data_IF_577303072583
#
_entry.id   IF_577303072583
#
_cell.length_a   1.000
_cell.length_b   1.000
_cell.length_c   1.000
_cell.angle_alpha   90.00
_cell.angle_beta   90.00
_cell.angle_gamma   90.00
#
_symmetry.space_group_name_H-M   'P 1'
#
loop_
_entity.id
_entity.type
_entity.pdbx_description
1 polymer ?
#
# COMPACT_ATOMS: atom_id res chain seq x y z
N UNK A 1 51.46 10.44 24.59
CA UNK A 1 50.59 9.88 25.24
C UNK A 1 49.55 9.52 23.76
N UNK A 2 49.43 8.11 23.17
CA UNK A 2 48.77 8.01 21.58
C UNK A 2 47.31 8.29 22.24
N UNK A 3 46.59 9.33 21.58
CA UNK A 3 45.54 9.71 21.46
C UNK A 3 45.07 8.63 21.38
N UNK A 4 43.79 7.54 21.82
CA UNK A 4 42.99 6.41 21.12
C UNK A 4 42.07 7.29 20.22
N UNK A 5 41.78 6.27 18.69
CA UNK A 5 41.24 7.09 17.79
C UNK A 5 39.58 6.10 18.53
N UNK A 6 38.48 7.37 18.24
CA UNK A 6 37.41 6.93 18.55
C UNK A 6 36.91 6.02 17.64
N UNK A 7 35.48 5.09 17.50
CA UNK A 7 35.06 4.18 16.91
C UNK A 7 33.46 5.74 16.57
N UNK A 8 33.28 5.60 15.17
CA UNK A 8 32.19 5.90 14.37
C UNK A 8 31.15 4.77 14.38
N UNK A 9 30.34 5.11 14.83
CA UNK A 9 28.87 4.39 14.30
C UNK A 9 27.58 5.53 13.61
N UNK A 10 27.40 4.69 12.79
CA UNK A 10 26.40 5.48 11.90
C UNK A 10 24.97 4.75 11.49
N UNK A 11 23.83 6.02 12.07
CA UNK A 11 22.47 5.31 12.20
C UNK A 11 21.74 6.04 11.31
N UNK A 12 21.47 6.04 9.86
CA UNK A 12 20.73 6.26 9.01
C UNK A 12 20.01 5.58 7.97
N UNK A 13 18.84 6.38 7.48
CA UNK A 13 17.97 5.54 6.36
C UNK A 13 19.18 5.72 5.09
N UNK A 14 19.64 6.45 4.83
CA UNK A 14 20.48 6.11 3.69
C UNK A 14 22.26 7.06 3.59
N UNK A 15 23.03 6.27 3.49
CA UNK A 15 24.84 6.68 3.74
C UNK A 15 25.11 6.54 2.18
N UNK A 16 25.19 7.63 1.95
CA UNK A 16 26.63 8.42 0.44
C UNK A 16 27.85 8.11 0.60
N UNK A 17 28.15 7.37 0.36
CA UNK A 17 30.19 6.91 0.00
C UNK A 17 30.17 7.00 -1.09
N UNK A 18 30.18 7.60 -1.69
CA UNK A 18 30.53 8.00 -3.49
C UNK A 18 31.83 8.44 -3.32
N UNK A 19 31.85 9.60 -2.80
CA UNK A 19 32.95 10.40 -2.38
C UNK A 19 33.77 10.40 -1.35
N UNK A 20 33.84 9.44 -0.81
CA UNK A 20 34.55 9.38 0.91
C UNK A 20 35.90 10.49 0.91
N UNK A 21 36.41 10.78 2.19
CA UNK A 21 37.29 11.51 2.00
C UNK A 21 38.13 10.65 3.32
N UNK A 22 39.54 10.29 2.55
CA UNK A 22 40.45 9.60 2.78
C UNK A 22 41.14 10.40 4.55
N UNK A 23 40.91 11.36 4.34
CA UNK A 23 41.07 12.37 5.70
C UNK A 23 40.18 11.67 6.71
N UNK A 24 38.87 11.92 6.52
CA UNK A 24 37.80 11.83 7.80
C UNK A 24 37.82 10.33 7.95
N UNK A 25 38.07 9.37 6.99
CA UNK A 25 37.91 8.20 7.11
C UNK A 25 38.94 7.49 8.30
N UNK A 26 40.33 7.89 8.36
CA UNK A 26 41.66 7.83 8.63
C UNK A 26 41.41 8.12 10.35
N UNK A 27 40.50 9.16 10.69
CA UNK A 27 40.55 9.79 12.06
C UNK A 27 40.22 8.87 13.25
N UNK A 28 39.49 7.84 12.40
CA UNK A 28 38.57 6.85 13.67
C UNK A 28 39.16 5.31 13.53
N UNK A 29 39.87 4.51 14.51
CA UNK A 29 39.65 3.23 14.99
C UNK A 29 38.98 2.18 14.32
N UNK A 30 37.61 2.59 13.73
CA UNK A 30 36.53 1.35 13.50
C UNK A 30 35.52 2.89 13.17
N UNK A 31 34.88 1.91 11.66
CA UNK A 31 33.51 2.75 11.53
C UNK A 31 32.60 1.85 11.47
N UNK A 32 31.33 1.92 11.47
CA UNK A 32 30.28 0.88 11.83
C UNK A 32 28.83 1.48 11.08
N UNK A 33 28.74 1.24 10.31
CA UNK A 33 27.39 2.31 9.22
C UNK A 33 26.38 0.56 9.32
N UNK A 34 25.32 0.97 9.84
CA UNK A 34 24.11 0.53 9.86
C UNK A 34 22.91 1.90 8.99
N UNK A 35 22.58 0.95 8.20
CA UNK A 35 21.74 2.01 7.15
C UNK A 35 20.60 1.00 6.55
N UNK A 36 19.95 1.66 6.11
CA UNK A 36 18.64 0.56 5.38
C UNK A 36 19.18 0.57 3.45
N UNK A 37 19.96 1.74 3.48
CA UNK A 37 20.43 1.74 2.19
C UNK A 37 21.81 2.61 2.13
N UNK A 38 23.06 1.88 1.30
CA UNK A 38 24.27 2.51 1.06
C UNK A 38 24.81 2.42 -0.39
N UNK A 39 24.73 3.87 -0.62
CA UNK A 39 25.45 3.74 -2.00
C UNK A 39 26.90 4.43 -1.91
N UNK A 40 27.52 3.57 -2.71
CA UNK A 40 28.90 3.42 -3.10
C UNK A 40 29.60 3.80 -4.10
N UNK A 41 30.56 4.17 -4.21
CA UNK A 41 31.58 4.43 -5.70
C UNK A 41 32.44 3.25 -5.67
N UNK A 42 32.73 3.17 -7.23
CA UNK A 42 33.96 1.81 -6.78
C UNK A 42 34.78 2.41 -6.10
N UNK A 43 35.50 3.09 -6.42
CA UNK A 43 36.98 3.93 -5.51
C UNK A 43 36.90 3.69 -4.22
N UNK A 44 35.29 4.49 -3.96
CA UNK A 44 35.41 4.12 -2.37
C UNK A 44 35.18 2.95 -1.90
N UNK A 45 34.60 1.66 -2.59
CA UNK A 45 34.96 0.55 -2.01
C UNK A 45 36.18 -0.21 -1.87
N UNK A 46 37.06 -0.10 -2.99
CA UNK A 46 38.41 -0.44 -3.15
C UNK A 46 38.78 0.43 -1.40
N UNK A 47 38.74 1.79 -1.45
CA UNK A 47 39.27 2.47 0.01
C UNK A 47 38.81 1.30 1.33
N UNK A 48 37.60 1.40 1.56
CA UNK A 48 37.13 0.78 2.48
C UNK A 48 37.48 -0.91 2.57
N UNK A 49 38.00 -1.55 1.71
CA UNK A 49 38.45 -2.66 1.86
C UNK A 49 39.92 -2.84 2.56
N UNK A 50 40.25 -1.50 2.63
CA UNK A 50 41.65 -1.38 3.30
C UNK A 50 41.55 -1.00 5.09
N UNK A 51 40.36 -0.49 5.41
CA UNK A 51 39.94 0.16 6.53
C UNK A 51 39.16 -0.65 7.57
N UNK A 52 39.01 -0.85 8.82
CA UNK A 52 38.29 -1.33 9.95
C UNK A 52 36.89 -0.91 9.50
N UNK A 53 35.73 -0.98 8.59
CA UNK A 53 34.86 -0.58 8.36
C UNK A 53 33.71 -2.13 8.55
N UNK A 54 32.90 -1.80 9.35
CA UNK A 54 31.82 -2.63 9.24
C UNK A 54 30.02 -2.12 8.61
N UNK A 55 29.72 -3.34 7.57
CA UNK A 55 28.74 -2.37 7.00
C UNK A 55 26.94 -3.17 7.04
N UNK A 56 26.11 -2.95 7.84
CA UNK A 56 24.87 -3.61 8.09
C UNK A 56 24.08 -2.57 7.16
N UNK A 57 23.72 -2.99 5.36
CA UNK A 57 23.28 -2.11 5.13
C UNK A 57 21.58 -3.17 4.64
N UNK A 58 20.52 -2.86 4.42
CA UNK A 58 19.47 -3.30 3.68
C UNK A 58 19.74 -3.94 2.60
N UNK A 59 20.07 -2.76 1.61
CA UNK A 59 20.90 -2.33 0.13
C UNK A 59 22.19 -2.01 0.03
N UNK A 60 22.47 -2.14 -1.15
CA UNK A 60 24.12 -1.31 -1.69
C UNK A 60 23.97 -0.96 -2.92
N UNK A 61 24.20 -0.07 -4.16
CA UNK A 61 23.87 0.50 -4.92
C UNK A 61 25.41 1.17 -4.79
N UNK A 62 25.97 0.53 -6.49
CA UNK A 62 27.04 1.28 -6.79
C UNK A 62 26.25 2.12 -7.54
N UNK A 63 27.49 3.38 -7.45
CA UNK A 63 26.91 4.72 -8.64
C UNK A 63 29.13 5.23 -8.41
N UNK A 64 28.51 6.35 -9.99
CA UNK A 64 29.87 6.50 -10.07
C UNK A 64 30.33 7.74 -8.77
N UNK A 65 31.47 7.72 -8.96
CA UNK A 65 32.18 9.30 -8.15
C UNK A 65 31.68 10.59 -8.75
N UNK A 66 30.74 11.41 -7.68
CA UNK A 66 30.44 12.48 -7.76
C UNK A 66 28.87 12.59 -8.53
N UNK A 67 28.41 11.51 -8.17
CA UNK A 67 26.96 10.89 -8.80
C UNK A 67 26.48 11.87 -7.59
N UNK A 68 25.30 12.57 -7.61
CA UNK A 68 24.21 13.71 -7.37
C UNK A 68 23.22 12.33 -6.77
N UNK A 69 22.50 12.22 -5.43
CA UNK A 69 21.47 11.61 -5.32
C UNK A 69 20.86 12.54 -4.56
N UNK A 70 19.17 12.38 -5.67
CA UNK A 70 18.11 12.96 -5.71
C UNK A 70 17.23 12.04 -5.03
N UNK A 71 16.52 12.29 -4.10
CA UNK A 71 15.20 11.48 -3.29
C UNK A 71 14.28 12.13 -3.68
N UNK A 72 13.34 11.75 -4.39
CA UNK A 72 11.74 11.87 -4.37
C UNK A 72 10.47 11.42 -3.96
N UNK A 73 9.75 11.96 -2.59
CA UNK A 73 8.91 11.24 -2.07
C UNK A 73 7.28 11.59 -2.99
N UNK A 74 6.62 10.53 -3.14
CA UNK A 74 5.18 10.67 -3.63
C UNK A 74 5.06 10.49 -4.76
N UNK A 75 5.15 11.12 -6.05
CA UNK A 75 4.90 10.90 -7.54
C UNK A 75 5.92 11.66 -8.32
N UNK A 76 6.79 10.77 -8.97
CA UNK A 76 8.06 11.77 -9.54
C UNK A 76 7.28 11.39 -11.65
N UNK A 77 7.62 12.11 -11.92
CA UNK A 77 7.40 12.20 -13.61
C UNK A 77 8.89 11.93 -14.46
N UNK A 78 9.33 10.83 -15.54
CA UNK A 78 10.21 11.55 -16.38
C UNK A 78 9.85 11.51 -17.69
N UNK A 79 10.04 12.83 -18.22
CA UNK A 79 9.68 13.14 -19.05
C UNK A 79 10.90 13.28 -20.67
N UNK A 80 10.59 13.92 -21.46
CA UNK A 80 11.95 13.36 -22.91
C UNK A 80 12.74 14.69 -22.34
N UNK A 81 12.57 15.82 -21.88
CA UNK A 81 12.94 16.77 -22.13
C UNK A 81 13.87 16.91 -20.29
N UNK A 82 13.24 15.58 -19.69
CA UNK A 82 13.77 15.71 -18.22
C UNK A 82 14.92 15.05 -17.86
N UNK A 83 15.90 14.89 -18.66
CA UNK A 83 17.19 14.54 -18.83
C UNK A 83 18.17 15.43 -17.79
N UNK A 84 18.91 14.37 -16.70
CA UNK A 84 19.58 15.51 -15.89
C UNK A 84 21.10 15.64 -16.43
N UNK A 85 21.45 17.12 -16.09
CA UNK A 85 22.79 17.66 -16.43
C UNK A 85 23.63 17.02 -16.10
N UNK A 86 23.88 16.73 -15.05
CA UNK A 86 24.63 16.20 -14.43
C UNK A 86 24.59 14.22 -14.27
N UNK A 87 25.51 13.18 -13.95
CA UNK A 87 25.41 11.60 -13.26
C UNK A 87 24.24 11.83 -11.96
N UNK A 88 23.32 11.34 -12.07
CA UNK A 88 21.98 11.66 -10.67
C UNK A 88 21.87 10.15 -10.87
N UNK A 89 22.00 9.65 -9.30
CA UNK A 89 20.85 8.48 -9.10
C UNK A 89 19.99 8.87 -8.40
N UNK A 90 18.39 8.26 -9.15
CA UNK A 90 17.22 8.98 -8.64
C UNK A 90 16.48 7.75 -7.80
N UNK A 91 16.29 8.23 -6.89
CA UNK A 91 15.51 7.06 -5.86
C UNK A 91 14.06 7.88 -5.82
N UNK A 92 12.85 7.22 -6.10
CA UNK A 92 11.56 7.14 -5.74
C UNK A 92 11.13 6.74 -4.67
N UNK A 93 10.77 7.53 -3.51
CA UNK A 93 9.28 6.87 -2.90
C UNK A 93 8.35 6.82 -2.98
N UNK A 94 7.61 5.97 -4.16
CA UNK A 94 6.12 6.09 -4.17
C UNK A 94 6.01 5.68 -5.55
N UNK A 95 5.70 6.43 -6.79
CA UNK A 95 5.28 6.13 -7.93
C UNK A 95 6.29 6.98 -8.87
N UNK A 96 6.79 6.02 -10.08
CA UNK A 96 7.64 6.73 -10.78
C UNK A 96 6.86 6.46 -12.61
N UNK A 97 6.69 7.81 -12.87
CA UNK A 97 5.37 7.51 -14.12
C UNK A 97 6.86 8.02 -15.35
N UNK A 98 6.98 7.31 -16.25
CA UNK A 98 7.67 7.56 -17.51
C UNK A 98 6.94 7.80 -18.88
N UNK A 99 7.02 8.98 -19.27
CA UNK A 99 5.94 9.47 -20.36
C UNK A 99 7.39 8.61 -21.63
N UNK A 100 5.92 8.44 -22.63
CA UNK A 100 6.51 8.16 -24.05
C UNK A 100 7.96 8.78 -24.59
N UNK A 101 8.64 8.39 -25.05
CA UNK A 101 10.07 9.34 -25.84
C UNK A 101 10.73 9.69 -24.74
N UNK A 102 11.00 9.01 -23.58
CA UNK A 102 12.00 9.29 -22.52
C UNK A 102 12.96 8.42 -22.54
N UNK A 103 13.06 7.46 -23.52
CA UNK A 103 14.33 6.70 -23.40
C UNK A 103 15.91 7.69 -22.99
N UNK A 104 16.41 8.67 -24.33
CA UNK A 104 17.09 9.33 -23.85
C UNK A 104 17.19 10.01 -22.14
N UNK A 105 16.37 10.55 -21.73
CA UNK A 105 16.05 10.57 -20.43
C UNK A 105 16.24 9.70 -19.52
N UNK A 106 15.84 8.59 -19.38
CA UNK A 106 16.33 7.54 -18.41
C UNK A 106 17.62 6.73 -18.37
N UNK A 107 18.36 7.01 -19.76
CA UNK A 107 19.27 6.62 -20.09
C UNK A 107 20.87 8.07 -19.56
N UNK A 108 20.60 8.99 -19.35
CA UNK A 108 20.80 10.23 -18.82
C UNK A 108 21.44 10.04 -17.03
N UNK A 109 20.22 8.89 -16.16
CA UNK A 109 20.62 8.79 -15.19
C UNK A 109 21.46 7.69 -14.93
N UNK A 110 22.59 7.80 -13.46
CA UNK A 110 23.45 6.95 -13.63
C UNK A 110 23.01 5.68 -12.92
N UNK A 111 21.74 6.08 -12.13
CA UNK A 111 20.54 4.87 -11.62
C UNK A 111 19.51 5.57 -10.87
N UNK A 112 18.42 4.30 -11.28
CA UNK A 112 17.39 4.59 -10.98
C UNK A 112 16.70 3.77 -10.16
N UNK A 113 16.29 4.10 -8.53
CA UNK A 113 16.24 3.11 -7.56
C UNK A 113 14.34 3.48 -7.10
N UNK A 114 13.11 2.55 -7.15
CA UNK A 114 11.80 2.89 -6.77
C UNK A 114 11.67 2.10 -6.03
N UNK A 115 11.14 2.72 -4.93
CA UNK A 115 10.43 1.77 -3.83
C UNK A 115 8.76 2.47 -3.68
N UNK A 116 8.34 1.42 -4.34
CA UNK A 116 6.71 1.69 -5.08
C UNK A 116 6.47 1.32 -6.29
N UNK A 117 5.79 1.79 -7.00
CA UNK A 117 5.16 1.79 -8.61
C UNK A 117 5.20 2.23 -9.73
N UNK A 118 5.85 1.64 -10.86
CA UNK A 118 6.35 2.37 -11.89
C UNK A 118 5.18 1.87 -13.03
N UNK A 119 5.30 2.71 -13.92
CA UNK A 119 4.39 3.57 -14.85
C UNK A 119 5.46 3.56 -16.32
N UNK A 120 5.44 2.75 -17.04
CA UNK A 120 6.23 3.05 -18.46
C UNK A 120 5.92 2.33 -19.55
N UNK A 121 5.79 3.39 -20.72
CA UNK A 121 5.44 2.58 -22.08
C UNK A 121 6.33 1.43 -22.61
N UNK A 122 5.60 0.56 -23.36
CA UNK A 122 5.77 -0.81 -23.66
C UNK A 122 7.43 -0.35 -24.81
N UNK A 123 7.60 0.63 -25.08
CA UNK A 123 8.71 0.62 -25.59
C UNK A 123 10.18 0.82 -24.69
N UNK A 124 9.95 1.15 -24.16
CA UNK A 124 10.81 1.94 -22.97
C UNK A 124 11.16 0.34 -22.12
N UNK A 125 10.86 -0.67 -22.45
CA UNK A 125 10.42 -1.78 -21.48
C UNK A 125 12.77 -2.09 -21.21
N UNK A 126 13.25 -1.92 -22.13
CA UNK A 126 14.42 -2.31 -22.24
C UNK A 126 15.83 -0.95 -21.19
N UNK A 127 15.06 -0.08 -21.49
CA UNK A 127 15.49 1.06 -20.06
C UNK A 127 14.93 0.71 -19.22
N UNK A 128 14.42 0.80 -18.75
CA UNK A 128 13.26 0.09 -17.05
C UNK A 128 14.22 -1.09 -16.46
N UNK A 129 14.73 -1.78 -17.55
CA UNK A 129 15.42 -3.26 -16.99
C UNK A 129 16.74 -2.92 -15.89
N UNK A 130 17.12 -2.05 -16.35
CA UNK A 130 18.26 -1.39 -15.40
C UNK A 130 17.73 -0.60 -14.20
N UNK A 131 15.80 -0.58 -14.08
CA UNK A 131 16.50 0.25 -13.00
C UNK A 131 15.76 -0.57 -11.60
N UNK A 132 16.05 -0.56 -10.45
CA UNK A 132 15.83 -1.10 -9.54
C UNK A 132 14.41 -0.51 -9.25
N UNK A 133 13.31 -1.91 -9.03
CA UNK A 133 12.05 -1.51 -8.32
C UNK A 133 11.43 -2.62 -7.31
N UNK A 134 11.93 -1.98 -5.68
CA UNK A 134 11.21 -2.70 -4.70
C UNK A 134 9.38 -2.34 -4.81
N UNK A 135 8.69 -3.05 -5.60
CA UNK A 135 7.07 -3.17 -5.52
C UNK A 135 6.64 -3.39 -7.05
N UNK A 136 5.82 -3.12 -7.50
CA UNK A 136 4.90 -3.28 -8.59
C UNK A 136 5.56 -2.40 -10.04
N UNK A 137 5.23 -3.13 -11.04
CA UNK A 137 5.61 -2.20 -12.61
C UNK A 137 4.76 -2.45 -13.38
N UNK A 138 4.14 -1.48 -14.29
CA UNK A 138 2.96 -1.64 -15.09
C UNK A 138 3.39 -0.77 -16.29
N UNK A 139 3.88 -1.48 -17.49
CA UNK A 139 3.81 -1.10 -18.82
C UNK A 139 2.21 -0.97 -19.71
N UNK A 140 2.27 0.22 -20.06
CA UNK A 140 0.85 0.41 -21.29
C UNK A 140 1.71 0.49 -22.71
N UNK A 141 0.80 0.64 -23.45
CA UNK A 141 0.86 0.84 -25.07
C UNK A 141 1.30 2.44 -25.26
N UNK A 142 2.32 2.54 -25.77
CA UNK A 142 2.78 3.68 -26.55
C UNK A 142 1.76 5.13 -26.59
N UNK A 143 1.05 4.85 -27.14
CA UNK A 143 -0.33 5.33 -28.48
C UNK A 143 -1.34 5.59 -27.22
N UNK A 144 -1.22 5.09 -25.96
CA UNK A 144 -2.39 5.01 -24.98
C UNK A 144 -2.47 6.14 -24.47
N UNK A 145 -3.31 7.09 -23.79
CA UNK A 145 -3.56 8.11 -22.88
C UNK A 145 -3.45 7.50 -21.58
N UNK A 146 -2.67 7.28 -20.38
CA UNK A 146 -2.47 6.83 -19.46
C UNK A 146 -3.50 7.94 -18.11
N UNK A 147 -4.23 6.41 -17.53
CA UNK A 147 -5.13 6.98 -16.66
C UNK A 147 -4.96 6.73 -15.12
N UNK A 148 -3.71 7.09 -14.51
CA UNK A 148 -3.12 6.13 -13.66
C UNK A 148 -4.80 6.42 -12.20
N UNK A 149 -4.98 5.37 -12.02
CA UNK A 149 -6.26 5.30 -10.89
C UNK A 149 -7.87 4.42 -11.88
N UNK A 150 -8.68 5.12 -11.43
CA UNK A 150 -9.88 5.04 -12.12
C UNK A 150 -10.26 5.85 -12.58
N UNK A 151 -11.09 5.34 -14.10
CA UNK A 151 -11.54 6.35 -14.78
C UNK A 151 -13.13 6.18 -14.86
N UNK A 152 -13.33 7.47 -14.75
CA UNK A 152 -14.88 7.79 -14.48
C UNK A 152 -15.50 8.23 -15.60
N UNK A 153 -16.47 7.76 -16.48
CA UNK A 153 -17.12 7.97 -18.04
C UNK A 153 -18.13 9.23 -17.42
N UNK A 154 -18.61 10.42 -17.94
CA UNK A 154 -18.88 11.14 -17.61
C UNK A 154 -19.19 11.83 -18.54
N UNK A 155 -20.21 12.96 -19.15
CA UNK A 155 -20.28 14.07 -19.59
C UNK A 155 -19.23 14.69 -20.45
N UNK A 156 -18.55 14.96 -19.88
CA UNK A 156 -17.65 15.81 -19.96
C UNK A 156 -16.81 14.81 -20.69
N UNK A 157 -16.10 13.74 -20.00
CA UNK A 157 -15.27 12.59 -20.53
C UNK A 157 -15.66 12.18 -22.64
N UNK A 158 -17.02 11.96 -22.16
CA UNK A 158 -17.54 11.53 -23.65
C UNK A 158 -16.69 12.93 -24.72
N UNK A 159 -17.38 14.45 -24.19
CA UNK A 159 -16.38 15.66 -24.79
C UNK A 159 -15.59 15.82 -25.45
N UNK A 160 -14.67 15.15 -24.20
CA UNK A 160 -12.73 15.23 -24.44
C UNK A 160 -12.47 13.87 -25.21
N UNK A 161 -13.59 12.64 -25.31
CA UNK A 161 -12.80 11.50 -25.71
C UNK A 161 -12.17 11.65 -27.18
N UNK A 162 -11.45 11.02 -27.64
CA UNK A 162 -10.12 10.89 -28.78
C UNK A 162 -10.66 9.72 -29.29
N UNK A 163 -9.94 9.69 -30.30
CA UNK A 163 -9.90 8.34 -30.77
C UNK A 163 -8.30 7.74 -30.70
N UNK A 164 -8.41 7.57 -29.63
CA UNK A 164 -6.93 6.70 -29.13
C UNK A 164 -7.48 5.60 -27.66
N UNK A 165 -6.95 4.68 -27.78
CA UNK A 165 -6.71 3.89 -26.30
C UNK A 165 -6.41 4.62 -25.47
N UNK A 166 -7.19 4.23 -23.76
CA UNK A 166 -7.30 4.66 -22.39
C UNK A 166 -6.41 3.62 -21.84
N UNK A 167 -5.52 3.60 -21.32
CA UNK A 167 -4.74 2.37 -20.04
C UNK A 167 -5.20 2.70 -19.23
N UNK A 168 -6.17 2.30 -18.43
CA UNK A 168 -6.16 2.61 -16.92
C UNK A 168 -5.90 1.26 -15.83
N UNK A 169 -5.40 1.97 -15.21
CA UNK A 169 -4.65 0.95 -14.07
C UNK A 169 -5.46 0.79 -13.01
N UNK A 170 -6.55 1.05 -12.76
CA UNK A 170 -7.87 0.24 -11.97
C UNK A 170 -9.06 -0.26 -11.99
N UNK A 171 -9.64 0.87 -12.54
CA UNK A 171 -11.03 0.54 -13.22
C UNK A 171 -11.46 1.61 -13.88
N UNK A 172 -12.93 1.57 -15.23
CA UNK A 172 -13.83 2.32 -15.14
C UNK A 172 -15.05 2.16 -14.64
N UNK A 173 -15.27 3.35 -14.50
CA UNK A 173 -16.54 3.53 -14.24
C UNK A 173 -17.78 4.34 -15.22
N UNK A 174 -18.90 3.43 -15.61
CA UNK A 174 -19.98 3.73 -16.24
C UNK A 174 -20.64 4.01 -15.55
N UNK A 175 -21.28 5.09 -14.45
CA UNK A 175 -22.58 4.86 -13.71
C UNK A 175 -23.99 5.10 -13.80
N UNK A 176 -23.81 6.53 -14.81
CA UNK A 176 -25.11 7.06 -15.13
C UNK A 176 -25.76 6.70 -16.09
N UNK A 177 -26.79 5.94 -16.07
CA UNK A 177 -27.65 5.47 -17.53
C UNK A 177 -28.14 6.09 -18.34
N UNK A 178 -27.79 7.42 -18.05
CA UNK A 178 -28.45 8.35 -19.19
C UNK A 178 -27.13 9.04 -20.68
N UNK A 179 -25.79 8.01 -19.86
CA UNK A 179 -25.18 8.94 -21.04
C UNK A 179 -25.39 8.02 -22.12
N UNK A 180 -24.88 9.11 -23.15
CA UNK A 180 -24.54 8.86 -24.91
C UNK A 180 -23.44 7.84 -25.01
N UNK A 181 -23.51 6.04 -24.70
CA UNK A 181 -22.21 5.61 -24.78
C UNK A 181 -22.06 5.93 -26.57
N UNK A 182 -23.12 5.45 -27.38
CA UNK A 182 -22.62 5.56 -28.80
C UNK A 182 -21.99 6.32 -28.91
N UNK A 183 -21.85 7.72 -28.67
CA UNK A 183 -21.28 9.10 -29.15
C UNK A 183 -19.29 8.76 -28.67
N UNK A 184 -19.48 8.00 -27.36
CA UNK A 184 -17.95 7.59 -27.63
C UNK A 184 -17.78 6.57 -28.13
N UNK A 185 -18.07 5.31 -28.39
CA UNK A 185 -17.94 4.34 -29.28
C UNK A 185 -17.97 4.78 -30.99
N UNK A 186 -18.51 5.96 -31.33
CA UNK A 186 -18.22 6.80 -32.88
C UNK A 186 -17.31 7.24 -32.63
N UNK A 187 -16.35 8.26 -31.54
CA UNK A 187 -15.40 9.06 -31.32
C UNK A 187 -13.88 8.00 -31.55
N UNK A 188 -14.08 6.56 -31.04
CA UNK A 188 -13.71 5.69 -31.54
C UNK A 188 -12.88 5.71 -30.24
N UNK A 189 -12.84 5.85 -28.77
CA UNK A 189 -12.55 5.61 -28.12
C UNK A 189 -12.60 4.14 -27.03
N UNK A 190 -11.56 3.42 -26.37
CA UNK A 190 -11.35 2.07 -25.99
C UNK A 190 -10.49 1.71 -25.10
N UNK A 191 -11.24 1.52 -24.03
CA UNK A 191 -10.45 1.49 -22.49
C UNK A 191 -9.57 -0.03 -22.67
N UNK A 192 -8.95 -0.04 -22.22
CA UNK A 192 -7.56 -1.10 -22.19
C UNK A 192 -7.52 -0.98 -20.23
N UNK A 193 -8.34 -2.21 -19.90
CA UNK A 193 -8.52 -2.10 -18.21
C UNK A 193 -8.79 -3.36 -18.24
N UNK A 194 -8.35 -4.19 -16.99
CA UNK A 194 -8.51 -5.06 -16.46
C UNK A 194 -10.38 -5.31 -15.83
N UNK A 195 -10.57 -4.19 -14.85
CA UNK A 195 -12.38 -4.26 -14.45
C UNK A 195 -12.74 -3.18 -14.77
N UNK A 196 -14.18 -3.40 -14.93
CA UNK A 196 -15.16 -1.82 -15.35
C UNK A 196 -16.42 -2.01 -14.83
N UNK A 197 -16.47 -1.50 -14.39
CA UNK A 197 -18.39 -0.96 -13.95
C UNK A 197 -19.28 -0.38 -14.39
N UNK A 198 -19.95 -0.46 -14.75
CA UNK A 198 -21.25 -0.62 -16.05
C UNK A 198 -22.76 -0.35 -15.03
N UNK A 199 -23.38 0.30 -15.77
CA UNK A 199 -24.76 1.03 -15.18
C UNK A 199 -25.36 -0.42 -16.40
N UNK A 200 -26.44 -1.43 -16.00
CA UNK A 200 -26.54 -2.57 -16.27
C UNK A 200 -27.63 -2.25 -17.48
N UNK A 201 -28.36 -1.16 -17.81
CA UNK A 201 -28.59 -0.86 -18.96
C UNK A 201 -27.50 -0.46 -19.89
N UNK A 202 -26.57 0.08 -19.93
CA UNK A 202 -26.06 0.69 -20.77
C UNK A 202 -24.77 -0.73 -21.56
N UNK A 203 -24.74 -1.90 -20.71
CA UNK A 203 -23.72 -2.97 -20.81
C UNK A 203 -23.47 -3.39 -22.39
N UNK A 204 -24.90 -3.54 -23.41
CA UNK A 204 -24.85 -3.40 -24.65
C UNK A 204 -24.05 -2.58 -25.60
N UNK A 205 -24.44 -1.68 -25.36
CA UNK A 205 -23.57 -0.08 -25.71
C UNK A 205 -22.14 0.00 -25.40
N UNK A 206 -21.42 -0.41 -24.10
CA UNK A 206 -20.46 0.02 -23.82
C UNK A 206 -19.39 -1.77 -24.05
N UNK A 207 -19.93 -2.78 -24.55
CA UNK A 207 -19.43 -3.90 -25.28
C UNK A 207 -17.62 -3.61 -26.14
N UNK A 208 -18.48 -3.05 -26.92
CA UNK A 208 -17.38 -2.44 -27.96
C UNK A 208 -15.65 -1.38 -27.47
N UNK A 209 -16.37 -0.85 -26.17
CA UNK A 209 -15.51 -0.11 -25.42
C UNK A 209 -13.95 -0.92 -24.98
N UNK A 210 -14.04 -2.38 -24.48
CA UNK A 210 -13.41 -2.71 -23.38
C UNK A 210 -12.50 -3.88 -24.66
N UNK A 211 -11.68 -4.42 -24.43
CA UNK A 211 -11.12 -6.05 -24.66
C UNK A 211 -12.08 -7.11 -24.17
N UNK A 212 -12.14 -8.04 -24.65
CA UNK A 212 -12.75 -9.46 -24.06
C UNK A 212 -12.11 -9.58 -22.91
N UNK A 213 -10.94 -9.26 -22.40
CA UNK A 213 -10.07 -9.53 -20.98
C UNK A 213 -10.38 -8.59 -20.06
N UNK A 214 -11.60 -7.82 -20.54
CA UNK A 214 -11.81 -7.12 -19.16
C UNK A 214 -13.46 -7.50 -18.61
N UNK A 215 -12.86 -7.50 -17.02
CA UNK A 215 -14.14 -7.90 -16.26
C UNK A 215 -15.14 -6.80 -15.78
N UNK A 216 -16.02 -6.87 -16.69
CA UNK A 216 -17.26 -5.72 -16.79
C UNK A 216 -18.13 -6.21 -15.73
N UNK A 217 -18.63 -5.66 -14.38
CA UNK A 217 -19.46 -6.13 -13.69
C UNK A 217 -20.55 -4.64 -13.53
N UNK A 218 -21.89 -5.54 -14.03
CA UNK A 218 -22.76 -5.00 -14.17
C UNK A 218 -23.30 -4.11 -12.73
N UNK A 219 -23.63 -2.80 -13.02
CA UNK A 219 -24.33 -1.51 -11.58
C UNK A 219 -25.92 -2.40 -11.98
N UNK A 220 -26.71 -2.66 -11.02
CA UNK A 220 -27.94 -2.73 -10.95
C UNK A 220 -28.52 -1.61 -11.19
N UNK A 221 -29.73 -1.79 -12.06
CA UNK A 221 -30.59 -0.92 -12.23
C UNK A 221 -31.29 0.26 -11.03
N UNK A 222 -30.77 1.34 -11.13
CA UNK A 222 -31.40 2.54 -10.26
C UNK A 222 -31.12 2.09 -8.61
N UNK A 223 -29.23 1.32 -8.75
CA UNK A 223 -28.65 1.40 -7.76
C UNK A 223 -27.62 2.56 -8.02
N UNK A 224 -27.39 3.28 -6.72
CA UNK A 224 -26.00 4.42 -6.91
C UNK A 224 -24.79 3.46 -6.27
N UNK A 225 -23.81 4.06 -6.95
CA UNK A 225 -22.29 3.73 -7.21
C UNK A 225 -21.32 4.26 -6.66
N UNK A 226 -21.17 3.12 -5.49
CA UNK A 226 -20.21 3.90 -4.56
C UNK A 226 -18.90 3.30 -4.74
N UNK A 227 -17.74 4.04 -4.98
CA UNK A 227 -16.37 3.33 -5.18
C UNK A 227 -15.96 3.34 -3.48
N UNK A 228 -14.98 2.60 -4.03
CA UNK A 228 -13.94 1.75 -2.42
C UNK A 228 -15.20 0.94 -1.64
N UNK A 229 -14.34 0.92 -0.51
CA UNK A 229 -14.72 0.46 0.83
C UNK A 229 -15.21 1.57 1.57
N UNK A 230 -16.58 1.21 2.16
CA UNK A 230 -17.16 2.34 2.91
C UNK A 230 -18.27 1.27 4.33
N UNK A 231 -18.25 2.68 4.97
CA UNK A 231 -19.25 2.24 6.51
C UNK A 231 -20.50 2.28 6.37
N UNK A 232 -21.22 1.87 6.28
CA UNK A 232 -22.88 2.40 6.41
C UNK A 232 -23.25 3.10 7.43
N UNK A 233 -23.28 4.28 7.09
CA UNK A 233 -23.65 5.35 7.69
C UNK A 233 -25.08 6.75 7.35
N UNK A 234 -25.23 7.39 8.33
CA UNK A 234 -27.22 8.28 7.63
C UNK A 234 -26.43 9.05 6.79
N UNK A 235 -24.91 9.57 6.45
CA UNK A 235 -24.41 10.51 5.64
C UNK A 235 -24.20 10.07 4.72
N UNK A 236 -24.00 8.08 4.32
CA UNK A 236 -23.99 7.55 3.19
C UNK A 236 -25.20 7.26 2.62
N UNK A 237 -26.42 7.02 3.28
CA UNK A 237 -27.79 6.77 2.48
C UNK A 237 -28.37 8.22 2.17
N UNK A 238 -27.93 9.23 2.78
CA UNK A 238 -28.37 10.42 2.44
C UNK A 238 -27.93 10.87 1.56
N UNK A 239 -26.48 10.58 1.07
CA UNK A 239 -25.97 10.54 -0.25
C UNK A 239 -26.71 10.15 -1.82
N UNK A 240 -26.81 8.73 -1.27
CA UNK A 240 -26.74 7.44 -2.05
C UNK A 240 -27.82 6.72 -2.38
N UNK A 241 -28.76 7.01 -1.26
CA UNK A 241 -30.42 6.37 -1.13
C UNK A 241 -30.16 5.26 -0.69
N UNK A 242 -31.04 3.94 -0.99
CA UNK A 242 -31.73 3.17 -0.09
C UNK A 242 -30.83 1.55 -1.03
N UNK A 243 -30.52 2.19 -2.12
CA UNK A 243 -30.19 1.42 -3.20
C UNK A 243 -28.46 1.10 -3.96
N UNK A 244 -27.66 0.57 -2.91
CA UNK A 244 -26.43 0.21 -3.25
C UNK A 244 -25.87 -0.55 -4.14
N UNK A 245 -24.72 0.04 -4.71
CA UNK A 245 -23.55 -1.20 -5.31
C UNK A 245 -22.15 -0.79 -4.61
N UNK A 246 -21.82 -1.26 -4.11
CA UNK A 246 -20.38 -0.53 -3.18
C UNK A 246 -19.54 -1.58 -4.34
N UNK A 247 -18.13 -0.92 -4.97
CA UNK A 247 -16.91 -1.19 -5.76
C UNK A 247 -15.92 -1.70 -4.42
N UNK A 248 -16.33 -2.74 -3.27
CA UNK A 248 -15.54 -2.97 -2.04
C UNK A 248 -16.06 -3.55 -0.96
N UNK A 249 -15.68 -3.08 0.04
CA UNK A 249 -15.85 -3.99 1.26
C UNK A 249 -17.28 -2.93 2.00
N UNK A 250 -18.12 -3.73 2.34
CA UNK A 250 -19.09 -2.96 3.17
C UNK A 250 -19.34 -3.37 4.59
N UNK A 251 -19.33 -2.56 5.94
CA UNK A 251 -19.10 -2.91 7.24
C UNK A 251 -20.61 -1.80 7.59
N UNK A 252 -21.36 -2.75 7.94
CA UNK A 252 -22.41 -2.27 9.21
C UNK A 252 -21.93 -2.67 10.55
N UNK A 253 -22.24 -1.66 11.26
CA UNK A 253 -21.84 -1.57 13.06
C UNK A 253 -23.02 -1.76 13.28
N UNK A 254 -22.82 -2.30 14.82
CA UNK A 254 -23.63 -2.86 15.94
C UNK A 254 -24.09 -1.32 16.13
N UNK A 255 -25.46 -1.03 16.55
CA UNK A 255 -26.16 -0.18 16.55
C UNK A 255 -26.96 0.54 15.64
N UNK A 256 -26.20 0.15 14.44
CA UNK A 256 -26.81 1.05 13.18
C UNK A 256 -27.59 -0.41 12.52
N UNK A 257 -28.95 -1.04 13.45
CA UNK A 257 -30.01 -2.05 12.84
C UNK A 257 -30.73 -0.69 11.71
N UNK A 258 -31.35 0.37 12.49
CA UNK A 258 -32.39 1.18 11.90
C UNK A 258 -31.88 2.00 10.34
N UNK A 259 -30.64 1.92 10.13
CA UNK A 259 -29.78 2.60 9.51
C UNK A 259 -29.79 1.01 7.99
N UNK A 260 -29.54 -0.20 8.44
CA UNK A 260 -29.29 -1.44 7.89
C UNK A 260 -31.12 -1.46 7.45
N UNK A 261 -32.17 -1.62 8.24
CA UNK A 261 -33.22 -1.77 7.89
C UNK A 261 -33.98 -0.66 6.86
N UNK A 262 -33.17 0.45 6.51
CA UNK A 262 -33.31 1.10 5.45
C UNK A 262 -33.00 0.66 3.81
N UNK A 263 -32.08 -0.07 3.92
CA UNK A 263 -31.63 -0.68 2.52
C UNK A 263 -32.62 -1.34 1.86
N UNK A 264 -32.80 -1.12 0.69
CA UNK A 264 -34.28 -2.10 -0.64
C UNK A 264 -32.60 -2.60 -1.03
N UNK A 265 -32.11 -2.62 -1.68
CA UNK A 265 -31.00 -2.94 -2.36
C UNK A 265 -29.48 -2.92 -2.04
N UNK A 266 -28.78 -3.97 -1.71
CA UNK A 266 -27.23 -4.15 -1.61
C UNK A 266 -26.49 -5.13 -2.06
N UNK A 267 -25.64 -4.46 -2.90
CA UNK A 267 -24.74 -5.22 -3.66
C UNK A 267 -23.49 -4.40 -3.09
N UNK A 268 -22.10 -5.28 -2.93
CA UNK A 268 -20.90 -5.00 -2.24
C UNK A 268 -19.83 -6.01 -3.32
N UNK A 269 -18.98 -5.55 -3.86
CA UNK A 269 -17.84 -6.06 -4.55
C UNK A 269 -17.06 -7.39 -4.02
N UNK A 270 -16.56 -6.88 -2.45
CA UNK A 270 -15.48 -7.36 -1.70
C UNK A 270 -16.63 -8.24 -0.07
N UNK A 271 -16.06 -7.86 0.64
CA UNK A 271 -16.88 -8.72 1.72
C UNK A 271 -18.16 -7.47 2.82
N UNK A 272 -19.31 -8.04 2.92
CA UNK A 272 -20.09 -7.34 3.69
C UNK A 272 -19.51 -7.65 5.23
N UNK A 273 -19.22 -7.07 6.06
CA UNK A 273 -19.14 -7.32 7.44
C UNK A 273 -20.36 -6.36 8.16
N UNK A 274 -21.00 -7.63 8.92
CA UNK A 274 -22.50 -7.21 9.53
C UNK A 274 -22.28 -7.89 10.75
N UNK A 275 -22.53 -7.11 12.08
CA UNK A 275 -23.41 -7.97 13.20
C UNK A 275 -24.15 -8.97 12.88
N UNK A 276 -23.78 -10.52 14.04
CA UNK A 276 -24.64 -11.28 13.82
C UNK A 276 -26.29 -11.43 14.02
N UNK A 277 -26.38 -10.52 15.03
CA UNK A 277 -27.85 -9.92 15.10
C UNK A 277 -28.59 -9.45 14.32
N UNK A 278 -28.15 -8.63 13.33
CA UNK A 278 -28.38 -8.12 11.85
C UNK A 278 -28.84 -9.38 11.16
N UNK A 279 -28.23 -10.50 10.89
CA UNK A 279 -28.01 -11.48 9.61
C UNK A 279 -28.98 -11.42 8.94
N UNK A 280 -30.09 -12.05 9.99
CA UNK A 280 -31.44 -12.78 9.22
C UNK A 280 -31.86 -11.11 8.72
N UNK A 281 -32.05 -10.35 9.60
CA UNK A 281 -32.88 -9.11 8.87
C UNK A 281 -32.19 -8.71 7.18
N UNK A 282 -30.80 -8.83 7.70
CA UNK A 282 -30.56 -8.13 5.85
C UNK A 282 -29.94 -9.41 4.90
N UNK A 283 -30.32 -9.96 5.75
CA UNK A 283 -30.25 -12.09 4.03
C UNK A 283 -32.05 -11.86 3.66
N UNK A 284 -32.98 -10.86 4.16
CA UNK A 284 -34.12 -10.50 4.04
C UNK A 284 -34.01 -9.59 2.51
N UNK A 285 -33.25 -9.17 2.14
CA UNK A 285 -32.95 -8.49 0.96
C UNK A 285 -32.54 -8.94 -0.04
N UNK A 286 -31.66 -10.03 0.63
CA UNK A 286 -30.67 -10.88 -0.25
C UNK A 286 -29.91 -10.53 -0.81
N UNK A 287 -28.72 -9.42 -0.31
CA UNK A 287 -27.64 -8.70 -0.48
C UNK A 287 -26.62 -9.87 -0.89
N UNK A 288 -26.48 -9.22 -2.84
CA UNK A 288 -25.42 -9.94 -3.26
C UNK A 288 -23.95 -9.65 -3.05
N UNK A 289 -22.90 -10.22 -2.97
CA UNK A 289 -22.00 -9.83 -1.87
C UNK A 289 -20.92 -11.42 -2.23
N UNK A 290 -19.66 -10.25 -2.47
CA UNK A 290 -18.47 -11.26 -3.03
C UNK A 290 -18.12 -12.23 -1.36
N UNK A 291 -18.10 -11.82 -0.11
CA UNK A 291 -18.29 -12.79 0.72
C UNK A 291 -19.10 -12.25 1.72
N UNK A 292 -19.65 -12.80 3.28
CA UNK A 292 -20.36 -12.10 3.72
C UNK A 292 -19.76 -12.56 5.25
N UNK A 293 -19.21 -11.74 6.08
CA UNK A 293 -18.46 -11.74 7.50
C UNK A 293 -19.13 -11.46 8.75
N UNK A 294 -20.23 -12.14 9.28
CA UNK A 294 -20.89 -12.35 10.81
C UNK A 294 -19.19 -11.64 11.46
N UNK A 295 -19.90 -10.82 12.16
CA UNK A 295 -19.08 -10.59 14.02
C UNK A 295 -19.74 -10.20 14.81
N UNK A 296 -19.59 -10.38 15.96
CA UNK A 296 -19.94 -10.64 17.41
C UNK A 296 -18.98 -9.62 17.81
N UNK A 297 -20.09 -8.27 18.59
CA UNK A 297 -19.86 -7.01 19.57
C UNK A 297 -19.47 -5.75 18.78
N UNK A 298 -17.83 -5.54 18.86
CA UNK A 298 -17.40 -4.55 17.84
C UNK A 298 -16.36 -5.05 17.12
N UNK A 299 -16.55 -4.52 15.87
CA UNK A 299 -15.34 -5.08 15.20
C UNK A 299 -14.45 -4.15 14.99
N UNK A 300 -13.16 -4.19 15.17
CA UNK A 300 -11.83 -3.90 14.74
C UNK A 300 -11.10 -4.55 14.01
N UNK A 301 -10.87 -3.78 13.06
CA UNK A 301 -10.37 -4.52 11.33
C UNK A 301 -9.49 -3.14 10.93
N UNK A 302 -8.24 -3.93 10.08
CA UNK A 302 -7.27 -3.33 8.95
C UNK A 302 -6.09 -2.53 10.12
N UNK A 303 -5.79 -3.04 10.94
CA UNK A 303 -4.60 -2.15 12.03
C UNK A 303 -3.38 -3.32 11.57
N UNK A 304 -2.60 -2.32 11.57
CA UNK A 304 -0.91 -2.74 11.51
C UNK A 304 -0.93 -3.70 12.77
N UNK A 305 -0.90 -2.79 13.98
CA UNK A 305 -0.75 -3.24 14.87
C UNK A 305 -1.85 -3.24 16.04
N UNK A 306 -2.17 -4.06 16.68
CA UNK A 306 -3.14 -3.98 17.72
C UNK A 306 -2.68 -4.79 19.28
N UNK A 307 -3.40 -3.64 20.31
CA UNK A 307 -2.48 -4.30 21.66
C UNK A 307 -3.93 -4.58 22.25
N UNK A 308 -4.82 -5.68 23.03
CA UNK A 308 -5.63 -6.17 23.53
C UNK A 308 -5.55 -5.97 25.19
N UNK A 309 -5.58 -5.63 26.06
CA UNK A 309 -5.94 -5.51 27.01
C UNK A 309 -7.33 -5.74 27.80
N UNK A 310 -6.80 -5.67 28.86
CA UNK A 310 -8.52 -5.93 29.97
C UNK A 310 -9.50 -4.66 30.18
N UNK A 311 -8.72 -3.53 29.63
CA UNK A 311 -9.36 -2.07 29.70
C UNK A 311 -9.91 -2.09 28.02
N UNK A 312 -9.48 -2.42 27.03
CA UNK A 312 -10.47 -2.77 26.03
C UNK A 312 -11.05 -3.30 26.08
N UNK A 313 -11.15 -4.89 26.61
CA UNK A 313 -12.48 -5.56 25.85
C UNK A 313 -13.18 -5.04 27.98
N UNK A 314 -13.10 -4.48 28.38
CA UNK A 314 -13.94 -4.00 29.39
C UNK A 314 -15.03 -3.24 28.76
N UNK A 315 -14.48 -2.51 28.14
CA UNK A 315 -14.99 -1.14 27.07
C UNK A 315 -16.10 -1.94 26.15
N UNK A 316 -15.71 -3.19 25.39
CA UNK A 316 -16.44 -3.95 24.78
C UNK A 316 -17.28 -5.33 25.74
N UNK A 317 -18.29 -5.17 26.81
CA UNK A 317 -18.73 -5.78 27.25
C UNK A 317 -19.58 -7.16 26.38
N UNK A 318 -20.17 -6.88 25.26
CA UNK A 318 -20.64 -7.43 24.03
C UNK A 318 -19.94 -8.33 23.19
N UNK A 319 -18.38 -8.21 23.41
CA UNK A 319 -17.56 -8.83 22.91
C UNK A 319 -16.85 -7.73 21.73
N UNK A 320 -15.23 -8.55 21.17
CA UNK A 320 -14.81 -7.76 20.02
C UNK A 320 -14.05 -8.91 19.49
N UNK A 321 -14.63 -8.87 18.16
CA UNK A 321 -13.94 -9.25 17.01
C UNK A 321 -12.58 -8.25 16.49
N UNK A 322 -11.65 -9.37 15.82
CA UNK A 322 -10.67 -8.83 15.61
C UNK A 322 -10.20 -9.54 14.08
N UNK A 323 -10.29 -8.48 13.23
CA UNK A 323 -9.57 -8.83 12.28
C UNK A 323 -8.97 -8.50 10.97
N UNK A 324 -8.80 -8.98 10.15
CA UNK A 324 -7.45 -8.39 9.34
C UNK A 324 -6.25 -7.25 10.05
N UNK A 325 -5.91 -7.48 10.98
CA UNK A 325 -4.69 -6.86 11.60
C UNK A 325 -3.25 -7.57 11.69
N UNK A 326 -2.27 -7.01 10.91
CA UNK A 326 -1.29 -7.55 10.29
C UNK A 326 0.06 -8.33 11.80
N UNK A 327 -0.61 -7.81 13.34
CA UNK A 327 0.04 -8.13 14.67
C UNK A 327 -1.51 -7.84 15.85
N UNK A 328 -1.51 -8.55 16.81
CA UNK A 328 -2.43 -8.77 17.60
C UNK A 328 -1.67 -8.90 19.09
N UNK A 329 -1.19 -8.10 19.91
CA UNK A 329 -0.48 -8.41 20.91
C UNK A 329 -1.44 -8.46 22.59
N UNK A 330 -1.63 -9.96 23.04
CA UNK A 330 -2.99 -10.28 23.89
C UNK A 330 -2.11 -9.77 25.56
N UNK A 331 -1.97 -8.53 25.86
CA UNK A 331 -1.61 -8.26 27.36
C UNK A 331 -1.73 -9.27 28.43
N UNK A 332 -1.17 -8.50 29.27
CA UNK A 332 -1.22 -10.21 30.63
C UNK A 332 -2.25 -10.13 31.62
N UNK A 333 -2.92 -8.57 31.32
CA UNK A 333 -3.56 -8.41 32.37
C UNK A 333 -5.26 -9.07 31.71
N UNK A 334 -5.43 -9.83 30.40
CA UNK A 334 -6.46 -10.52 29.74
C UNK A 334 -6.04 -12.06 30.37
N UNK A 335 -6.92 -12.16 30.97
CA UNK A 335 -7.65 -13.81 31.73
C UNK A 335 -8.24 -14.46 30.92
N UNK A 336 -7.27 -16.16 30.07
CA UNK A 336 -7.81 -16.60 29.74
C UNK A 336 -9.67 -16.98 29.35
N UNK A 337 -9.87 -16.67 30.38
CA UNK A 337 -11.59 -16.86 30.54
C UNK A 337 -11.98 -15.44 30.03
N UNK A 338 -11.57 -14.27 29.85
CA UNK A 338 -11.99 -12.96 29.24
C UNK A 338 -11.76 -13.56 27.56
N UNK A 339 -10.73 -14.15 27.36
CA UNK A 339 -10.52 -14.50 26.17
C UNK A 339 -11.69 -15.07 25.39
N UNK A 340 -11.74 -16.26 25.96
CA UNK A 340 -13.06 -17.49 25.78
C UNK A 340 -14.26 -16.70 25.94
N UNK A 341 -14.78 -15.72 26.35
CA UNK A 341 -15.88 -15.15 26.19
C UNK A 341 -16.11 -13.76 25.21
N UNK A 342 -15.23 -13.34 25.10
CA UNK A 342 -15.17 -11.45 24.67
C UNK A 342 -14.17 -11.24 23.13
N UNK A 343 -13.49 -12.51 23.34
CA UNK A 343 -12.60 -12.05 21.83
C UNK A 343 -12.83 -13.33 20.78
N UNK A 344 -12.67 -12.93 19.62
CA UNK A 344 -12.87 -13.43 18.23
C UNK A 344 -11.86 -12.67 17.69
N UNK A 345 -10.90 -13.96 16.67
CA UNK A 345 -9.75 -13.41 16.12
C UNK A 345 -9.59 -14.10 14.71
N UNK A 346 -9.21 -13.40 13.43
CA UNK A 346 -9.95 -13.68 12.24
C UNK A 346 -8.92 -12.87 11.49
N UNK A 347 -8.03 -14.23 10.58
CA UNK A 347 -7.49 -13.44 9.09
C UNK A 347 -5.98 -12.44 9.45
N UNK A 348 -5.39 -13.15 11.35
CA UNK A 348 -4.37 -11.94 11.68
C UNK A 348 -3.12 -12.32 11.20
N UNK A 349 -2.51 -11.64 10.88
CA UNK A 349 -0.56 -12.13 10.56
C UNK A 349 -0.28 -12.43 11.58
N UNK A 350 -0.11 -12.64 13.15
CA UNK A 350 0.39 -12.81 14.14
C UNK A 350 0.10 -12.02 15.34
N UNK A 351 -0.47 -13.06 16.31
CA UNK A 351 -0.92 -13.34 17.43
C UNK A 351 0.01 -13.57 18.39
N UNK A 352 0.19 -12.47 19.72
CA UNK A 352 1.12 -12.86 20.71
C UNK A 352 0.49 -12.96 22.48
N UNK A 353 0.76 -14.22 22.76
CA UNK A 353 0.53 -14.37 24.54
C UNK A 353 1.41 -14.74 25.13
N UNK A 354 0.67 -14.44 26.17
CA UNK A 354 1.71 -15.39 27.00
C UNK A 354 1.51 -16.90 27.00
N UNK A 355 2.14 -17.81 27.68
CA UNK A 355 1.99 -19.02 27.64
C UNK A 355 0.72 -19.81 28.34
N UNK A 356 -0.15 -19.09 29.04
CA UNK A 356 -0.92 -18.97 30.02
C UNK A 356 -2.45 -19.03 28.98
N UNK A 357 -2.23 -17.99 28.04
CA UNK A 357 -2.91 -17.20 26.95
C UNK A 357 -3.69 -17.94 26.23
N UNK A 358 -2.19 -19.28 25.28
CA UNK A 358 -2.29 -19.68 24.04
C UNK A 358 -3.66 -20.72 24.35
N UNK A 359 -3.51 -21.47 25.16
CA UNK A 359 -5.12 -22.51 24.88
C UNK A 359 -6.32 -21.67 25.02
N UNK A 360 -6.33 -20.60 25.19
CA UNK A 360 -7.92 -19.82 24.86
C UNK A 360 -7.35 -19.05 24.01
N UNK A 361 -6.66 -18.52 23.40
CA UNK A 361 -5.87 -18.00 21.83
C UNK A 361 -6.53 -18.77 20.80
N UNK A 362 -5.80 -20.21 21.25
CA UNK A 362 -6.16 -20.80 20.14
C UNK A 362 -7.58 -22.00 19.94
N UNK A 363 -8.54 -21.32 20.77
CA UNK A 363 -9.80 -21.35 20.51
C UNK A 363 -10.72 -20.34 19.71
N UNK A 364 -10.53 -19.12 19.96
CA UNK A 364 -10.78 -17.99 19.47
C UNK A 364 -10.51 -17.25 18.46
N UNK A 365 -9.39 -18.17 17.79
CA UNK A 365 -8.52 -17.85 16.21
C UNK A 365 -8.58 -18.84 15.53
N UNK A 366 -9.10 -18.09 14.12
CA UNK A 366 -9.15 -18.67 12.66
C UNK A 366 -8.28 -17.83 12.37
N UNK A 367 -7.48 -18.44 10.86
CA UNK A 367 -6.78 -17.80 9.44
C UNK A 367 -5.37 -16.63 10.30
N UNK A 368 -5.33 -17.69 11.48
CA UNK A 368 -4.23 -16.56 12.29
C UNK A 368 -2.57 -17.07 11.70
N UNK A 369 -1.97 -16.67 10.79
CA UNK A 369 -0.35 -16.84 10.39
C UNK A 369 0.44 -17.42 11.62
N UNK A 370 0.64 -16.74 12.23
CA UNK A 370 1.50 -17.43 13.60
C UNK A 370 0.71 -16.73 15.24
N UNK A 371 0.87 -18.40 16.18
CA UNK A 371 0.92 -17.52 17.12
C UNK A 371 1.66 -17.87 18.15
N UNK A 372 2.58 -17.07 18.81
CA UNK A 372 4.02 -16.98 19.80
C UNK A 372 3.80 -16.21 20.64
N UNK A 373 4.48 -17.06 21.95
CA UNK A 373 4.68 -16.86 23.00
C UNK A 373 5.96 -15.56 23.49
N UNK A 374 6.42 -15.09 22.72
CA UNK A 374 7.07 -14.28 22.89
C UNK A 374 6.56 -12.98 22.59
N UNK A 375 6.26 -12.47 24.13
CA UNK A 375 6.31 -11.03 23.93
C UNK A 375 7.57 -10.18 24.37
N UNK A 376 7.53 -9.45 22.75
CA UNK A 376 8.71 -8.47 22.77
C UNK A 376 8.40 -7.58 23.65
N UNK A 377 9.23 -8.02 24.58
CA UNK A 377 9.65 -6.86 26.03
C UNK A 377 10.05 -5.56 24.88
N UNK A 378 9.35 -4.70 25.15
CA UNK A 378 9.37 -3.10 25.40
C UNK A 378 11.24 -2.61 25.11
N UNK A 379 11.97 -2.55 23.88
CA UNK A 379 12.88 -2.41 23.77
C UNK A 379 13.20 -0.76 24.94
N UNK A 380 14.41 -1.45 26.00
CA UNK A 380 14.87 -1.12 27.02
C UNK A 380 15.62 0.11 26.35
N UNK A 381 16.12 1.09 26.28
CA UNK A 381 16.76 1.87 25.41
C UNK A 381 18.37 1.21 26.34
N UNK A 382 19.39 0.70 25.46
CA UNK A 382 20.73 0.37 25.81
C UNK A 382 21.15 1.37 25.60
N UNK A 383 20.91 1.86 27.17
CA UNK A 383 22.48 2.74 28.02
C UNK A 383 23.33 1.62 28.32
N UNK A 384 24.58 1.44 27.17
CA UNK A 384 25.71 1.40 27.74
C UNK A 384 26.16 2.41 26.98
N UNK A 385 26.79 3.61 27.38
CA UNK A 385 28.19 4.94 26.58
C UNK A 385 28.80 3.96 27.18
N UNK A 386 29.83 3.52 26.41
CA UNK A 386 31.02 3.08 25.82
C UNK A 386 32.18 4.57 26.00
N UNK A 387 32.38 5.20 26.54
CA UNK A 387 33.14 6.24 26.28
C UNK A 387 33.82 6.99 25.13
N UNK A 388 34.37 5.88 23.92
CA UNK A 388 34.96 5.61 23.25
C UNK A 388 34.73 5.44 21.66
N UNK A 389 33.31 6.19 21.78
CA UNK A 389 32.47 6.06 19.95
C UNK A 389 31.89 7.31 19.93
N UNK A 390 31.80 7.77 19.03
CA UNK A 390 31.06 8.95 17.92
C UNK A 390 29.63 8.30 17.40
N UNK A 391 28.66 8.32 17.78
CA UNK A 391 27.77 7.64 17.17
C UNK A 391 26.10 8.66 16.20
N UNK A 392 26.35 9.26 15.56
CA UNK A 392 25.57 9.91 14.37
C UNK A 392 24.50 9.16 13.78
N UNK A 393 22.89 9.78 14.44
CA UNK A 393 21.99 9.17 13.76
C UNK A 393 21.03 10.52 12.69
N UNK A 394 20.86 9.99 11.80
CA UNK A 394 20.64 10.98 11.00
C UNK A 394 19.14 10.28 9.83
N UNK A 395 18.69 11.50 9.20
CA UNK A 395 17.66 10.33 7.60
C UNK A 395 19.01 10.34 6.52
N UNK A 396 19.82 11.20 6.34
CA UNK A 396 20.90 11.15 5.45
C UNK A 396 22.46 11.05 6.13
N UNK A 397 23.38 10.80 5.55
CA UNK A 397 24.84 11.08 5.65
C UNK A 397 25.46 11.10 4.65
N UNK A 398 26.62 11.92 4.17
CA UNK A 398 27.97 11.72 3.16
C UNK A 398 28.69 11.62 4.22
N UNK A 399 29.29 10.24 3.80
CA UNK A 399 30.71 10.02 4.28
C UNK A 399 31.92 10.77 3.63
#
# INVERSE_FOLDING_TARGET
>A
MSQKMKKLIINTALCDITDPRAEVLSAYSAIEINAASVIISPEAKEMLTALPVSMNAASVTQAPQGTQIAVQNGTYEITPQGAPSRPVLLMVNGRLLVRPGSAEALRAYAGIQVNGKVLYPNSLAGEMSRAQVNGSTVAYPDDAVLIDGAARVDALFILRAKDTPYFVTRHVVIADEQLDIRALVERGARFLTKKAFVAERLLAETLPLFEDSARILPIPAGSAFVEDEEVLTGALLRRYGTRLFVAGDLVIRAGDEELAAQLERLTATGTLRVPESMLDSLMAIKPDCGDISPYKGTLLYDRGHLVVDAALLAQHAHGLTVEDCGSVDIAQDVSPHMILEQLVLRDCGAVRCSPAQRGAVMQVASDVGNISDEQKAPDEPKTQEDANHETVNTAYYKL
#
